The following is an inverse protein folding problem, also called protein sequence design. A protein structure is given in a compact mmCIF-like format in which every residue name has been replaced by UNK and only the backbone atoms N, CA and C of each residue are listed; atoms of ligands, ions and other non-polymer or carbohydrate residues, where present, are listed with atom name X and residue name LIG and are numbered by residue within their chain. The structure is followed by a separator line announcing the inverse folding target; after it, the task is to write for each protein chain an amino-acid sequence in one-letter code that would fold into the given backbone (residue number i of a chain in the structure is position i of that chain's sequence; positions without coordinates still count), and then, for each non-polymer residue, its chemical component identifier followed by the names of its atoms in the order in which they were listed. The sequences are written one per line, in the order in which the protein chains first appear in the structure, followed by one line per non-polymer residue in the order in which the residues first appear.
data_IF_981050155710
#
_entry.id   IF_981050155710
#
_cell.length_a   1.000
_cell.length_b   1.000
_cell.length_c   1.000
_cell.angle_alpha   90.00
_cell.angle_beta   90.00
_cell.angle_gamma   90.00
#
_symmetry.space_group_name_H-M   'P 1'
#
loop_
_entity.id
_entity.type
_entity.pdbx_description
1 polymer ?
#
# COMPACT_ATOMS: atom_id res chain seq x y z
N UNK A 1 -4.49 -1.30 24.95
CA UNK A 1 -3.16 -1.74 24.36
C UNK A 1 -2.75 -2.05 22.60
N UNK A 2 -2.23 -0.90 22.03
CA UNK A 2 -2.51 -0.97 20.84
C UNK A 2 -1.54 -2.01 20.59
N UNK A 3 -2.19 -2.93 19.54
CA UNK A 3 -1.09 -4.34 18.91
C UNK A 3 -0.04 -3.26 18.13
N UNK A 4 1.35 -3.32 18.37
CA UNK A 4 1.70 -2.95 17.72
C UNK A 4 2.47 -3.26 16.29
N UNK A 5 2.16 -2.92 14.81
CA UNK A 5 2.34 -3.11 13.68
C UNK A 5 3.73 -3.04 13.27
N UNK A 6 3.49 -3.85 12.10
CA UNK A 6 4.98 -3.63 11.11
C UNK A 6 5.08 -2.19 11.13
N UNK A 7 4.66 -1.79 10.35
CA UNK A 7 4.39 -0.30 9.95
C UNK A 7 4.69 0.60 11.13
N UNK A 8 4.38 0.76 12.43
CA UNK A 8 4.37 0.88 13.57
C UNK A 8 5.68 0.79 14.28
N UNK A 9 6.61 -0.04 13.81
CA UNK A 9 7.91 -0.23 13.82
C UNK A 9 9.04 0.44 13.27
N UNK A 10 8.62 0.32 11.71
CA UNK A 10 9.17 0.90 10.45
C UNK A 10 8.89 2.19 10.58
N UNK A 11 8.00 2.86 11.59
CA UNK A 11 8.09 4.02 11.36
C UNK A 11 8.57 5.05 12.49
N UNK A 12 8.74 4.10 13.47
CA UNK A 12 9.74 4.30 15.02
C UNK A 12 11.63 4.21 14.15
N UNK A 13 11.87 3.70 13.36
CA UNK A 13 13.30 3.14 12.89
C UNK A 13 13.56 4.64 12.08
N UNK A 14 12.64 4.59 11.22
CA UNK A 14 12.87 5.95 10.38
C UNK A 14 12.39 7.07 11.34
N UNK A 15 12.13 7.31 12.62
CA UNK A 15 12.22 8.48 13.20
C UNK A 15 13.16 8.35 14.13
N UNK A 16 13.66 7.36 13.98
CA UNK A 16 15.05 7.64 14.63
C UNK A 16 16.70 7.83 14.22
N UNK A 17 16.12 7.45 13.00
CA UNK A 17 17.12 7.42 11.70
C UNK A 17 16.79 8.91 11.23
N UNK A 18 18.37 9.61 10.26
CA UNK A 18 18.37 10.51 9.84
C UNK A 18 18.35 11.14 8.32
N UNK A 19 18.29 10.02 8.03
CA UNK A 19 18.12 9.86 6.12
C UNK A 19 17.21 8.87 6.09
N UNK A 20 16.89 8.94 4.24
CA UNK A 20 16.33 7.79 3.75
C UNK A 20 16.97 6.10 3.97
N UNK A 21 16.24 5.29 3.95
CA UNK A 21 16.46 3.75 4.18
C UNK A 21 15.99 3.07 3.51
N UNK A 22 16.96 2.34 2.65
CA UNK A 22 16.89 1.09 1.60
C UNK A 22 15.69 0.01 2.64
N UNK A 23 14.99 -0.54 1.51
CA UNK A 23 13.44 -1.60 2.08
C UNK A 23 14.18 -2.76 2.92
N UNK A 24 15.53 -3.37 2.60
CA UNK A 24 16.01 -4.30 2.91
C UNK A 24 16.56 -3.87 4.11
N UNK A 25 17.16 -2.48 4.74
CA UNK A 25 17.52 -2.54 5.55
C UNK A 25 16.66 -2.26 7.04
N UNK A 26 15.52 -1.31 6.14
CA UNK A 26 14.03 -1.20 7.09
C UNK A 26 12.96 -2.59 7.65
N UNK A 27 13.32 -3.32 6.14
CA UNK A 27 12.51 -4.94 7.19
C UNK A 27 13.85 -5.33 7.90
N UNK A 28 14.57 -5.50 7.77
CA UNK A 28 15.97 -6.30 9.01
C UNK A 28 15.37 -5.96 10.07
N UNK A 29 15.57 -4.49 10.33
CA UNK A 29 15.21 -3.88 11.57
C UNK A 29 14.00 -4.21 12.23
N UNK A 30 13.11 -4.45 11.37
CA UNK A 30 11.68 -4.26 11.75
C UNK A 30 11.57 -5.72 11.98
N UNK A 31 12.48 -6.94 11.68
CA UNK A 31 12.64 -8.57 11.71
C UNK A 31 13.12 -8.64 13.06
N UNK A 32 14.49 -7.66 13.40
CA UNK A 32 15.13 -7.45 14.85
C UNK A 32 14.28 -7.15 15.81
N UNK A 33 13.74 -6.00 15.65
CA UNK A 33 12.83 -5.31 16.76
C UNK A 33 11.11 -6.21 17.16
N UNK A 34 10.96 -7.15 16.61
CA UNK A 34 9.64 -7.90 16.21
C UNK A 34 10.02 -9.51 16.94
N UNK A 35 11.44 -9.68 16.58
CA UNK A 35 11.79 -10.95 17.09
C UNK A 35 11.48 -11.96 16.37
N UNK A 36 11.07 -11.96 14.55
CA UNK A 36 10.66 -12.47 14.06
C UNK A 36 11.86 -13.94 13.49
N UNK A 37 11.29 -14.88 13.16
CA UNK A 37 12.15 -16.47 13.02
C UNK A 37 12.17 -15.78 11.30
N UNK A 38 13.12 -16.34 10.84
CA UNK A 38 13.81 -16.36 9.61
C UNK A 38 12.44 -16.92 8.65
N UNK A 39 12.08 -18.50 8.86
CA UNK A 39 10.92 -18.61 8.34
C UNK A 39 9.37 -17.51 8.14
N UNK A 40 9.47 -16.91 9.43
CA UNK A 40 8.26 -15.67 9.60
C UNK A 40 8.74 -14.25 8.86
N UNK A 41 9.97 -14.27 8.94
CA UNK A 41 10.21 -12.89 7.88
C UNK A 41 10.35 -13.23 6.46
N UNK A 42 10.33 -14.60 6.13
CA UNK A 42 9.80 -14.66 4.81
C UNK A 42 8.81 -14.64 4.19
N UNK A 43 7.88 -15.21 5.09
CA UNK A 43 6.33 -15.44 4.53
C UNK A 43 5.58 -13.55 5.12
N UNK A 44 6.23 -12.91 5.69
CA UNK A 44 5.69 -11.54 6.15
C UNK A 44 6.62 -10.47 5.46
N UNK A 45 7.34 -10.54 4.69
CA UNK A 45 8.35 -9.85 3.84
C UNK A 45 6.96 -8.63 2.80
N UNK A 46 6.31 -9.53 1.97
CA UNK A 46 5.69 -9.10 1.07
C UNK A 46 4.58 -8.30 1.69
N UNK A 47 3.80 -8.88 2.75
CA UNK A 47 2.35 -8.14 3.90
C UNK A 47 3.03 -7.30 4.10
N UNK A 48 4.51 -7.09 4.66
CA UNK A 48 5.41 -5.77 4.80
C UNK A 48 5.26 -4.53 4.03
N UNK A 49 6.02 -5.19 2.99
CA UNK A 49 6.39 -4.16 1.82
C UNK A 49 4.56 -3.29 1.24
N UNK A 50 3.43 -4.56 1.18
CA UNK A 50 2.30 -3.90 0.76
C UNK A 50 1.81 -2.94 1.49
N UNK A 51 1.78 -3.27 3.16
CA UNK A 51 1.11 -2.22 4.30
C UNK A 51 2.15 -1.13 4.03
N UNK A 52 2.99 -0.95 3.80
CA UNK A 52 3.93 0.08 3.78
C UNK A 52 4.15 0.83 2.36
N UNK A 53 3.59 0.52 1.66
CA UNK A 53 3.13 1.14 0.34
C UNK A 53 1.73 1.99 0.37
N UNK A 54 1.02 1.60 1.08
CA UNK A 54 -0.45 1.91 1.72
C UNK A 54 -0.85 3.16 2.90
N UNK A 55 0.41 2.96 3.71
CA UNK A 55 0.56 4.10 4.66
C UNK A 55 1.13 4.94 3.90
N UNK A 56 0.34 6.14 4.47
CA UNK A 56 0.72 7.73 4.00
C UNK A 56 1.63 8.47 4.83
N UNK A 57 2.39 8.01 5.86
CA UNK A 57 3.14 8.47 6.53
C UNK A 57 4.62 7.85 6.27
N UNK A 58 4.65 6.58 4.97
CA UNK A 58 5.71 6.89 4.55
C UNK A 58 5.95 7.41 2.76
N UNK A 59 6.99 7.79 2.50
CA UNK A 59 7.27 8.18 1.44
C UNK A 59 8.55 7.44 0.68
N UNK A 60 8.05 6.36 -0.24
CA UNK A 60 8.86 5.32 -1.01
C UNK A 60 9.73 6.04 -2.29
N UNK A 61 10.92 6.53 -2.28
CA UNK A 61 11.70 7.05 -3.36
C UNK A 61 12.30 6.18 -4.28
N UNK A 62 13.16 6.74 -5.40
CA UNK A 62 14.01 6.32 -6.19
C UNK A 62 15.08 4.64 -5.71
N UNK A 63 15.18 3.93 -6.56
CA UNK A 63 15.94 2.64 -5.83
C UNK A 63 15.52 2.02 -4.21
N UNK A 64 13.99 2.34 -4.62
CA UNK A 64 13.74 1.27 -2.98
C UNK A 64 14.34 1.88 -2.03
N UNK A 65 14.26 2.97 -1.53
CA UNK A 65 14.74 3.44 -0.02
C UNK A 65 13.34 4.15 -0.11
N UNK A 66 13.55 4.53 1.94
CA UNK A 66 12.09 4.69 2.27
C UNK A 66 12.30 5.96 3.53
N UNK A 67 11.73 6.97 3.45
CA UNK A 67 11.60 7.74 4.40
C UNK A 67 10.34 8.36 4.84
N UNK A 68 10.16 9.45 6.08
CA UNK A 68 8.96 9.56 6.43
C UNK A 68 8.79 11.11 5.26
N UNK A 69 7.11 10.89 5.32
CA UNK A 69 6.16 11.84 4.35
C UNK A 69 6.45 13.11 5.46
N UNK A 70 6.89 13.03 6.70
CA UNK A 70 6.82 14.32 7.15
C UNK A 70 8.25 15.66 7.40
N UNK A 71 9.07 14.91 6.74
CA UNK A 71 10.35 15.45 6.86
C UNK A 71 10.97 15.52 5.30
N UNK A 72 10.31 15.22 4.49
CA UNK A 72 10.33 15.75 2.77
C UNK A 72 9.10 16.99 2.53
N UNK A 73 9.78 17.59 1.69
CA UNK A 73 8.63 19.21 1.42
C UNK A 73 7.95 18.65 0.40
N UNK A 74 6.75 19.65 0.27
CA UNK A 74 5.59 19.28 -0.44
C UNK A 74 6.08 19.01 -1.67
N UNK A 75 7.37 20.13 -2.16
CA UNK A 75 7.64 19.57 -3.75
C UNK A 75 8.53 18.02 -4.44
N UNK A 76 9.13 17.66 -3.11
CA UNK A 76 10.00 16.77 -3.18
C UNK A 76 8.72 15.01 -3.45
N UNK A 77 7.64 15.51 -3.05
CA UNK A 77 6.81 13.96 -2.77
C UNK A 77 5.54 14.24 -4.10
N UNK A 78 5.42 15.23 -4.56
CA UNK A 78 4.10 15.64 -5.28
C UNK A 78 5.04 15.78 -6.71
N UNK A 79 4.61 14.86 -7.56
CA UNK A 79 4.28 15.40 -9.50
C UNK A 79 3.62 16.20 -10.10
N UNK A 80 4.41 17.36 -10.14
CA UNK A 80 3.33 18.23 -10.61
C UNK A 80 2.70 17.70 -11.88
N UNK A 81 1.43 17.03 -12.14
CA UNK A 81 0.51 16.33 -12.94
C UNK A 81 0.24 17.75 -14.36
N UNK A 82 0.21 18.77 -13.63
CA UNK A 82 0.18 20.22 -14.96
C UNK A 82 0.78 20.04 -15.99
N UNK A 83 1.93 19.58 -16.17
CA UNK A 83 2.78 19.13 -16.98
C UNK A 83 2.74 18.37 -18.03
N UNK A 84 1.68 17.35 -17.44
CA UNK A 84 1.17 16.32 -18.47
C UNK A 84 0.17 16.47 -19.59
N UNK A 85 1.26 17.07 -20.73
CA UNK A 85 0.49 17.25 -22.02
C UNK A 85 -0.49 15.82 -21.74
N UNK A 86 -1.77 16.06 -22.01
CA UNK A 86 -2.11 14.84 -22.38
C UNK A 86 -2.85 15.69 -23.44
N UNK A 87 -1.79 14.66 -24.94
CA UNK A 87 -2.36 15.18 -25.99
C UNK A 87 -3.93 14.64 -26.07
N UNK A 88 -4.77 15.04 -26.33
CA UNK A 88 -6.01 14.84 -26.51
C UNK A 88 -6.45 14.52 -28.09
N UNK A 89 -5.99 13.12 -28.46
CA UNK A 89 -6.29 12.36 -29.71
C UNK A 89 -7.10 11.21 -28.62
N UNK A 90 -7.67 11.31 -27.90
CA UNK A 90 -9.13 10.75 -27.70
C UNK A 90 -10.18 11.16 -28.33
N UNK A 91 -10.20 10.18 -29.92
CA UNK A 91 -10.80 10.34 -30.75
C UNK A 91 -12.71 10.53 -30.03
N UNK A 92 -13.15 11.29 -30.94
CA UNK A 92 -14.75 11.67 -30.82
C UNK A 92 -15.32 10.26 -30.82
N UNK A 93 -15.75 9.50 -29.48
CA UNK A 93 -16.57 8.37 -29.47
C UNK A 93 -17.70 9.10 -29.41
N UNK A 94 -18.79 9.14 -29.79
CA UNK A 94 -20.17 9.71 -29.71
C UNK A 94 -20.94 8.29 -29.53
N UNK A 95 -21.43 7.78 -28.51
CA UNK A 95 -21.84 6.43 -28.34
C UNK A 95 -22.63 7.60 -27.22
N UNK A 96 -24.18 7.51 -27.63
CA UNK A 96 -25.47 7.85 -26.41
C UNK A 96 -26.02 5.99 -26.05
N UNK A 97 -25.01 5.91 -24.86
CA UNK A 97 -25.65 4.93 -24.40
C UNK A 97 -26.02 4.74 -22.69
N UNK A 98 -27.27 5.45 -22.76
CA UNK A 98 -28.37 5.30 -22.17
C UNK A 98 -29.06 4.03 -20.92
N UNK A 99 -28.06 3.94 -19.67
CA UNK A 99 -27.92 2.38 -18.98
C UNK A 99 -29.23 3.25 -18.10
N UNK A 100 -30.33 2.44 -18.24
CA UNK A 100 -31.91 2.54 -17.11
C UNK A 100 -31.19 1.20 -16.70
N UNK A 101 -30.78 1.57 -15.35
CA UNK A 101 -30.94 0.72 -14.48
C UNK A 101 -32.59 -0.29 -13.60
N UNK A 102 -32.27 -0.97 -14.31
CA UNK A 102 -34.07 -1.54 -13.94
C UNK A 102 -33.58 -2.67 -12.83
N UNK A 103 -35.07 -1.39 -11.29
CA UNK A 103 -34.66 -2.07 -10.13
C UNK A 103 -34.94 -3.50 -9.84
N UNK A 104 -35.32 -4.21 -10.81
CA UNK A 104 -35.97 -5.45 -10.27
C UNK A 104 -35.30 -6.90 -10.25
N UNK A 105 -35.16 -7.70 -9.40
CA UNK A 105 -34.54 -9.36 -8.97
C UNK A 105 -33.42 -9.28 -8.51
N UNK A 106 -33.10 -8.91 -6.92
CA UNK A 106 -31.86 -9.50 -6.53
C UNK A 106 -32.57 -10.88 -5.82
N UNK A 107 -32.06 -11.53 -6.61
CA UNK A 107 -32.00 -13.23 -5.83
C UNK A 107 -30.78 -13.33 -4.99
N UNK A 108 -30.83 -13.47 -3.95
CA UNK A 108 -29.96 -13.57 -3.17
C UNK A 108 -29.94 -15.00 -2.54
N UNK A 109 -29.63 -16.34 -3.24
CA UNK A 109 -29.85 -17.84 -2.31
C UNK A 109 -29.00 -18.56 -2.91
N UNK A 110 -28.51 -19.15 -2.12
CA UNK A 110 -27.13 -20.37 -2.17
C UNK A 110 -26.03 -20.06 -1.20
N UNK A 111 -26.09 -20.30 0.13
CA UNK A 111 -24.95 -20.36 0.90
C UNK A 111 -24.98 -21.57 0.89
N UNK A 112 -24.30 -22.48 -0.18
CA UNK A 112 -23.29 -24.00 0.47
C UNK A 112 -22.33 -24.23 1.35
N UNK A 113 -23.41 -24.68 3.04
CA UNK A 113 -22.07 -25.09 4.10
C UNK A 113 -21.81 -26.37 3.51
N UNK A 114 -20.42 -26.45 3.50
CA UNK A 114 -19.67 -27.89 2.86
C UNK A 114 -18.74 -27.65 4.61
N UNK A 115 -19.37 -28.62 5.98
CA UNK A 115 -18.80 -28.66 7.21
C UNK A 115 -18.53 -30.30 6.70
N UNK A 116 -17.47 -30.93 6.17
CA UNK A 116 -16.87 -32.46 6.27
C UNK A 116 -16.65 -32.69 7.54
N UNK A 117 -16.78 -33.74 8.39
CA UNK A 117 -16.54 -34.16 8.87
C UNK A 117 -15.16 -34.64 9.88
N UNK A 118 -15.04 -34.52 10.84
CA UNK A 118 -14.36 -35.31 12.35
C UNK A 118 -14.36 -35.13 13.80
#
# INVERSE_FOLDING_TARGET
MTSRSMCDVAFEILSTKTKEVPFIELWDGVVAQMGFTPSQAENKIAQFYSALMLDVRFAPLEGNVWDLRTRRTYHEVHVDTSKIIIEEEFGNVDDEDEYTVSEDEVDFDGVKKEEEEE
#
